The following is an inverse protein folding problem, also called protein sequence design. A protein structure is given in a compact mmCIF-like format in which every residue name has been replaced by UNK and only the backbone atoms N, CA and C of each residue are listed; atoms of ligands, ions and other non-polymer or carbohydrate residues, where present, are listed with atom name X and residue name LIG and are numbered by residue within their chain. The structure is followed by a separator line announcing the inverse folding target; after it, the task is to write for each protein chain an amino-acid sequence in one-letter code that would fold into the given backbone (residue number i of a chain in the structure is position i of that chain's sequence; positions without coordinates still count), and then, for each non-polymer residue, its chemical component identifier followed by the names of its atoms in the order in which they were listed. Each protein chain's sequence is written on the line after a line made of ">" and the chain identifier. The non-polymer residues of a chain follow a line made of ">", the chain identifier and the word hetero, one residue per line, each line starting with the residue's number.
data_IF_333775208856
#
_entry.id   IF_333775208856
#
_cell.length_a   1.000
_cell.length_b   1.000
_cell.length_c   1.000
_cell.angle_alpha   90.00
_cell.angle_beta   90.00
_cell.angle_gamma   90.00
#
_symmetry.space_group_name_H-M   'P 1'
#
loop_
_entity.id
_entity.type
_entity.pdbx_description
1 polymer ?
#
# COMPACT_ATOMS: atom_id res chain seq x y z
N UNK A 1 -5.35 -5.61 27.07
CA UNK A 1 -6.83 -5.94 26.17
C UNK A 1 -7.00 -5.17 25.20
N UNK A 2 -7.62 -5.86 23.56
CA UNK A 2 -7.74 -5.27 22.62
C UNK A 2 -9.48 -4.59 23.26
N UNK A 3 -9.11 -3.27 22.70
CA UNK A 3 -10.31 -2.32 22.76
C UNK A 3 -11.10 -1.88 21.37
N UNK A 4 -12.11 -2.30 21.36
CA UNK A 4 -13.20 -1.98 19.91
C UNK A 4 -14.42 -1.39 20.34
N UNK A 5 -14.81 -0.73 18.76
CA UNK A 5 -16.30 -0.27 19.14
C UNK A 5 -16.82 -0.78 17.95
N UNK A 6 -17.32 -1.07 17.39
CA UNK A 6 -19.06 -0.78 16.28
C UNK A 6 -19.25 -0.27 15.31
N UNK A 7 -19.26 0.40 14.49
CA UNK A 7 -19.25 1.66 13.48
C UNK A 7 -20.50 1.05 12.24
N UNK A 8 -20.87 1.45 11.96
CA UNK A 8 -21.72 1.51 10.64
C UNK A 8 -21.28 0.66 9.46
N UNK A 9 -22.19 0.00 8.78
CA UNK A 9 -21.79 -0.96 7.61
C UNK A 9 -20.63 -2.26 8.04
N UNK A 10 -20.92 -2.80 9.18
CA UNK A 10 -20.69 -4.20 9.93
C UNK A 10 -18.44 -3.58 10.06
N UNK A 11 -18.58 -2.37 10.61
CA UNK A 11 -17.23 -1.96 10.77
C UNK A 11 -16.92 -2.61 12.67
N UNK A 12 -15.30 -2.89 12.78
CA UNK A 12 -15.24 -2.91 13.98
C UNK A 12 -13.91 -2.02 13.88
N UNK A 13 -13.79 -0.77 14.96
CA UNK A 13 -12.60 -0.07 14.85
C UNK A 13 -12.09 -0.39 16.26
N UNK A 14 -10.78 -0.97 15.97
CA UNK A 14 -10.09 -1.22 16.67
C UNK A 14 -9.05 -0.28 17.02
N UNK A 15 -9.27 0.55 18.33
CA UNK A 15 -8.51 1.70 18.63
C UNK A 15 -7.42 1.80 19.79
N UNK A 16 -7.26 0.55 20.60
CA UNK A 16 -6.74 0.43 21.70
C UNK A 16 -6.21 -0.93 21.94
N UNK A 17 -5.18 -0.89 22.45
CA UNK A 17 -4.37 -2.22 22.63
C UNK A 17 -3.44 -1.83 23.83
N UNK A 18 -3.90 -2.36 24.96
CA UNK A 18 -3.31 -2.32 26.30
C UNK A 18 -2.63 -3.40 26.66
N UNK A 19 -1.71 -3.87 27.61
CA UNK A 19 -1.31 -4.78 28.37
C UNK A 19 -0.48 -4.53 29.45
N UNK A 20 -1.08 -5.44 30.63
CA UNK A 20 -0.39 -4.59 31.94
C UNK A 20 1.21 -4.96 31.65
N UNK A 21 1.72 -3.88 32.63
CA UNK A 21 3.55 -3.70 32.64
C UNK A 21 3.76 -5.45 32.69
N UNK A 22 3.41 -5.99 33.70
CA UNK A 22 4.09 -7.55 34.01
C UNK A 22 3.71 -8.21 33.16
N UNK A 23 3.26 -8.28 31.95
CA UNK A 23 3.19 -8.84 30.95
C UNK A 23 3.72 -8.57 29.23
N UNK A 24 4.35 -7.22 29.21
CA UNK A 24 4.82 -6.81 28.36
C UNK A 24 5.99 -7.50 27.83
N UNK A 25 6.16 -7.68 26.21
CA UNK A 25 7.27 -8.25 25.75
C UNK A 25 7.01 -9.79 25.72
N UNK A 26 5.91 -10.42 26.29
CA UNK A 26 5.31 -11.75 26.61
C UNK A 26 4.30 -11.91 24.84
N UNK A 27 4.33 -11.22 23.83
CA UNK A 27 3.38 -11.34 22.85
C UNK A 27 2.57 -11.35 22.86
N UNK A 28 1.72 -10.70 24.44
CA UNK A 28 0.11 -11.09 24.48
C UNK A 28 -0.65 -9.75 23.26
N UNK A 29 -0.21 -8.64 23.24
CA UNK A 29 -0.75 -8.12 22.93
C UNK A 29 -1.14 -8.26 21.16
N UNK A 30 -0.25 -8.92 20.32
CA UNK A 30 -0.31 -9.71 18.98
C UNK A 30 -1.12 -10.97 18.79
N UNK A 31 -1.42 -11.84 19.88
CA UNK A 31 -2.81 -13.19 19.92
C UNK A 31 -3.56 -12.48 20.30
N UNK A 32 -4.04 -11.31 21.24
CA UNK A 32 -5.12 -10.05 20.82
C UNK A 32 -5.51 -9.79 19.95
N UNK A 33 -4.82 -9.01 18.84
CA UNK A 33 -5.11 -8.64 17.57
C UNK A 33 -5.73 -9.91 16.58
N UNK A 34 -4.71 -11.24 16.71
CA UNK A 34 -5.45 -11.95 16.22
C UNK A 34 -6.39 -12.76 16.37
N UNK A 35 -6.69 -12.72 17.59
CA UNK A 35 -8.26 -13.13 17.82
C UNK A 35 -9.41 -12.43 17.41
N UNK A 36 -8.94 -11.34 17.75
CA UNK A 36 -9.85 -9.47 17.10
C UNK A 36 -10.35 -9.73 15.25
N UNK A 37 -8.90 -10.22 14.51
CA UNK A 37 -9.22 -10.69 13.01
C UNK A 37 -9.98 -11.59 13.29
N UNK A 38 -9.79 -12.73 13.94
CA UNK A 38 -10.59 -14.52 13.81
C UNK A 38 -11.99 -14.09 14.02
N UNK A 39 -12.49 -13.15 15.23
CA UNK A 39 -13.62 -13.16 14.86
C UNK A 39 -14.29 -12.47 14.58
N UNK A 40 -13.53 -10.88 13.67
CA UNK A 40 -14.31 -9.78 12.54
C UNK A 40 -14.47 -10.67 11.44
N UNK A 41 -13.45 -12.01 11.15
CA UNK A 41 -13.85 -12.36 10.44
C UNK A 41 -15.35 -13.45 10.39
N UNK A 42 -15.40 -14.45 11.16
CA UNK A 42 -16.37 -15.47 11.68
C UNK A 42 -17.77 -14.55 11.63
N UNK A 43 -17.66 -13.57 11.80
CA UNK A 43 -18.99 -12.28 11.74
C UNK A 43 -18.54 -11.41 10.54
N UNK A 44 -18.13 -11.58 9.79
CA UNK A 44 -18.43 -10.64 8.65
C UNK A 44 -17.82 -9.59 8.55
N UNK A 45 -17.23 -8.74 9.71
CA UNK A 45 -16.88 -7.30 9.67
C UNK A 45 -15.37 -7.24 9.19
N UNK A 46 -15.48 -5.84 8.80
CA UNK A 46 -13.84 -5.49 8.46
C UNK A 46 -13.55 -4.71 9.54
N UNK A 47 -12.71 -4.51 9.82
CA UNK A 47 -12.06 -4.13 10.95
C UNK A 47 -10.57 -2.92 10.47
N UNK A 48 -11.50 -1.31 11.40
CA UNK A 48 -10.62 -0.05 11.14
C UNK A 48 -9.48 -0.20 11.97
N UNK A 49 -8.45 -0.51 11.78
CA UNK A 49 -7.18 -0.21 12.77
C UNK A 49 -7.16 1.25 13.07
N UNK A 50 -7.14 1.91 14.06
CA UNK A 50 -6.93 3.55 14.61
C UNK A 50 -6.07 2.92 15.82
N UNK A 51 -5.63 2.17 16.49
CA UNK A 51 -4.68 2.33 17.75
C UNK A 51 -3.24 1.45 16.69
N UNK A 52 -1.82 2.19 16.82
CA UNK A 52 -0.77 2.13 16.62
C UNK A 52 -0.32 0.47 16.53
N UNK A 53 -0.71 0.03 17.10
CA UNK A 53 -0.03 -1.65 17.66
C UNK A 53 -0.86 -2.11 16.35
N UNK A 54 -1.96 -2.01 16.00
CA UNK A 54 -2.79 -2.45 15.29
C UNK A 54 -2.60 -2.53 13.96
N UNK A 55 -2.28 -1.00 13.69
CA UNK A 55 -1.85 -0.30 12.47
C UNK A 55 -0.27 -0.58 11.92
N UNK A 56 0.47 -0.96 12.80
CA UNK A 56 2.11 -1.54 12.69
C UNK A 56 2.12 -3.44 12.87
N UNK A 57 0.57 -4.02 13.06
CA UNK A 57 0.59 -5.52 12.90
C UNK A 57 0.07 -5.44 11.49
N UNK A 58 -0.86 -4.59 10.58
CA UNK A 58 -1.51 -4.80 9.70
C UNK A 58 -0.37 -4.84 8.59
N UNK A 59 0.44 -3.97 9.13
CA UNK A 59 1.63 -3.63 7.75
C UNK A 59 2.54 -4.43 8.10
N UNK A 60 3.64 -5.06 9.00
CA UNK A 60 4.58 -5.45 9.72
C UNK A 60 4.37 -6.94 9.34
N UNK A 61 3.20 -8.00 9.52
CA UNK A 61 3.01 -9.09 10.64
C UNK A 61 1.46 -9.89 9.50
N UNK A 62 0.71 -9.16 9.42
CA UNK A 62 -0.84 -9.59 9.17
C UNK A 62 -0.25 -10.55 7.48
N UNK A 63 -1.32 -11.26 7.83
CA UNK A 63 -1.52 -12.40 6.61
C UNK A 63 -2.52 -11.97 5.19
N UNK A 64 -2.47 -12.22 4.44
CA UNK A 64 -3.26 -11.74 3.47
C UNK A 64 -4.67 -11.71 3.91
N UNK A 65 -5.31 -12.92 4.33
CA UNK A 65 -6.71 -12.69 4.88
C UNK A 65 -7.01 -11.59 6.16
N UNK A 66 -6.17 -11.36 7.07
CA UNK A 66 -6.23 -10.19 7.50
C UNK A 66 -5.92 -8.82 6.89
N UNK A 67 -5.17 -8.92 6.15
CA UNK A 67 -5.04 -7.66 5.45
C UNK A 67 -6.41 -7.55 4.48
N UNK A 68 -7.06 -7.97 4.05
CA UNK A 68 -8.67 -8.03 3.23
C UNK A 68 -9.29 -7.70 4.06
N UNK A 69 -9.33 -7.99 5.87
CA UNK A 69 -10.34 -7.47 6.78
C UNK A 69 -10.32 -6.30 6.82
N UNK A 70 -9.02 -5.69 7.13
CA UNK A 70 -8.90 -4.74 7.36
C UNK A 70 -9.32 -3.15 6.28
N UNK A 71 -9.65 -2.48 7.01
CA UNK A 71 -10.13 -1.25 6.08
C UNK A 71 -8.93 -0.09 5.88
N UNK A 72 -7.99 -0.06 6.56
CA UNK A 72 -6.97 -0.23 6.55
C UNK A 72 -6.17 -0.08 5.37
N UNK A 73 -6.69 -0.30 4.04
CA UNK A 73 -6.62 -1.27 2.61
C UNK A 73 -4.81 -0.12 2.52
N UNK A 74 -3.64 -1.12 2.98
CA UNK A 74 -2.34 -1.61 2.58
C UNK A 74 -2.62 -1.46 1.18
N UNK A 75 -2.70 -0.56 0.22
CA UNK A 75 -2.92 -0.05 -1.19
C UNK A 75 -1.95 -0.99 -2.06
N UNK A 76 -1.97 -2.29 -2.44
CA UNK A 76 -0.99 -2.92 -3.23
C UNK A 76 -1.11 -2.71 -4.40
N UNK A 77 0.20 -2.56 -4.71
CA UNK A 77 0.42 -1.73 -6.25
C UNK A 77 0.83 -3.74 -6.71
N UNK A 78 -0.07 -3.75 -7.83
CA UNK A 78 0.06 -5.10 -8.92
C UNK A 78 1.13 -4.54 -9.70
N UNK A 79 1.39 -5.73 -10.61
CA UNK A 79 2.55 -5.09 -12.19
C UNK A 79 1.82 -6.63 -12.80
N UNK A 80 1.43 -6.02 -14.32
CA UNK A 80 1.40 -6.43 -15.47
C UNK A 80 1.94 -6.40 -16.42
N UNK A 81 2.80 -7.18 -16.50
CA UNK A 81 4.42 -6.86 -17.75
C UNK A 81 3.35 -7.20 -18.97
N UNK A 82 2.73 -7.81 -19.36
CA UNK A 82 2.10 -7.75 -20.80
C UNK A 82 1.14 -6.73 -21.14
N UNK A 83 0.31 -5.80 -19.88
CA UNK A 83 -0.19 -4.40 -19.87
C UNK A 83 0.72 -3.59 -20.18
N UNK A 84 2.32 -3.90 -19.62
CA UNK A 84 3.05 -2.81 -19.53
C UNK A 84 2.41 -1.78 -18.46
N UNK A 85 2.06 -1.97 -17.68
CA UNK A 85 1.08 -1.11 -16.16
C UNK A 85 1.53 -1.53 -15.02
N UNK A 86 1.54 -0.75 -14.25
CA UNK A 86 1.16 -0.89 -12.72
C UNK A 86 0.14 0.04 -12.31
N UNK A 87 -0.83 -1.03 -10.94
CA UNK A 87 -2.16 -0.78 -10.66
C UNK A 87 -2.23 -1.26 -9.80
N UNK A 88 -3.69 -0.24 -8.53
CA UNK A 88 -4.05 -0.31 -7.61
C UNK A 88 -5.50 -0.75 -7.84
N UNK A 89 -6.40 -1.49 -7.74
CA UNK A 89 -7.98 -2.26 -7.95
C UNK A 89 -8.47 -1.09 -6.52
N UNK A 90 -9.18 -0.50 -6.14
CA UNK A 90 -10.11 -0.19 -5.54
C UNK A 90 -11.59 -1.06 -4.93
N UNK A 91 -11.52 -0.99 -3.82
CA UNK A 91 -13.50 -1.94 -3.50
C UNK A 91 -14.75 -1.41 -4.09
N UNK A 92 -14.32 -0.01 -5.07
CA UNK A 92 -15.66 0.71 -5.53
C UNK A 92 -15.64 0.41 -7.38
N UNK A 93 -14.54 -0.61 -7.28
CA UNK A 93 -14.02 -0.68 -8.90
C UNK A 93 -13.54 0.21 -9.80
N UNK A 94 -13.26 1.45 -9.25
CA UNK A 94 -11.94 2.17 -10.05
C UNK A 94 -10.39 1.85 -9.94
N UNK A 95 -9.96 2.27 -10.64
CA UNK A 95 -8.42 1.71 -10.90
C UNK A 95 -7.46 2.76 -10.86
N UNK A 96 -6.75 3.14 -10.49
CA UNK A 96 -4.37 3.74 -10.66
C UNK A 96 -4.07 3.03 -11.24
N UNK A 97 -3.55 3.73 -11.89
CA UNK A 97 -2.33 3.29 -12.94
C UNK A 97 -1.30 4.09 -13.27
N UNK A 98 -0.41 3.27 -13.61
CA UNK A 98 1.07 3.86 -14.11
C UNK A 98 1.44 3.15 -15.15
N UNK A 99 1.62 3.88 -16.45
CA UNK A 99 1.93 2.78 -17.88
C UNK A 99 3.34 3.04 -17.86
N UNK A 100 3.98 2.37 -19.12
CA UNK A 100 4.78 2.25 -19.39
C UNK A 100 5.49 1.36 -20.91
N UNK A 101 6.26 2.02 -21.76
CA UNK A 101 6.98 1.43 -22.65
C UNK A 101 8.02 0.91 -22.05
N UNK A 102 8.84 0.02 -22.94
CA UNK A 102 9.88 -0.52 -22.85
C UNK A 102 10.73 -0.28 -24.20
N UNK A 103 11.83 0.80 -23.94
CA UNK A 103 12.64 0.83 -24.98
C UNK A 103 13.89 0.18 -25.55
N UNK A 104 14.64 -0.01 -26.34
CA UNK A 104 15.51 -0.43 -26.62
C UNK A 104 16.91 0.38 -25.67
N UNK A 105 17.66 -0.47 -25.23
CA UNK A 105 18.77 -0.45 -24.43
C UNK A 105 18.52 -0.37 -22.88
N UNK A 106 17.02 -1.39 -22.23
CA UNK A 106 16.85 -1.50 -21.40
C UNK A 106 16.27 -0.16 -20.45
N UNK A 107 15.48 0.86 -21.29
CA UNK A 107 14.94 2.10 -20.53
C UNK A 107 13.21 1.46 -20.85
N UNK A 108 13.00 2.30 -19.62
CA UNK A 108 11.29 2.55 -19.38
C UNK A 108 10.83 3.57 -19.65
N UNK A 109 9.90 3.72 -20.33
CA UNK A 109 9.12 5.07 -20.92
C UNK A 109 8.38 5.53 -19.90
N UNK A 110 8.21 6.13 -18.55
CA UNK A 110 6.92 5.91 -17.89
C UNK A 110 6.18 7.36 -18.27
N UNK A 111 5.07 7.10 -19.27
CA UNK A 111 4.44 7.63 -20.23
C UNK A 111 2.93 8.27 -19.45
N UNK A 112 2.26 7.79 -18.92
CA UNK A 112 0.88 8.12 -18.14
C UNK A 112 0.88 7.59 -16.72
N UNK A 113 0.34 8.47 -16.06
CA UNK A 113 -0.35 8.01 -14.87
C UNK A 113 -1.37 8.31 -14.64
N UNK A 114 -2.59 7.93 -14.01
CA UNK A 114 -4.06 7.86 -13.68
C UNK A 114 -4.26 7.49 -12.49
N UNK A 115 -5.02 8.37 -11.58
CA UNK A 115 -5.80 8.29 -10.11
C UNK A 115 -7.04 8.59 -10.23
N UNK A 116 -7.94 7.79 -10.03
CA UNK A 116 -9.39 8.06 -9.84
C UNK A 116 -9.53 9.42 -8.91
N UNK A 117 -10.55 10.41 -9.20
CA UNK A 117 -10.92 11.72 -8.61
C UNK A 117 -11.11 11.46 -7.15
N UNK A 118 -11.45 10.60 -6.55
CA UNK A 118 -12.12 9.69 -4.98
C UNK A 118 -10.59 9.49 -4.48
N UNK A 119 -10.04 8.89 -5.15
CA UNK A 119 -8.12 8.74 -4.92
C UNK A 119 -7.05 9.96 -4.57
N UNK A 120 -7.37 10.96 -5.55
CA UNK A 120 -6.35 11.70 -5.65
C UNK A 120 -6.20 12.24 -4.42
N UNK A 121 -5.12 13.17 -3.74
CA UNK A 121 -4.72 13.53 -3.05
C UNK A 121 -3.72 12.60 -1.80
N UNK A 122 -4.16 11.35 -1.76
CA UNK A 122 -3.49 9.98 -0.74
C UNK A 122 -2.65 9.41 -1.19
N UNK A 123 -1.42 10.24 -1.92
CA UNK A 123 -0.41 9.32 -2.37
C UNK A 123 -0.41 8.49 -3.53
N UNK A 124 -1.58 8.18 -3.68
CA UNK A 124 -1.88 6.35 -4.76
C UNK A 124 -0.86 7.13 -5.85
N UNK A 125 -0.61 7.96 -6.63
CA UNK A 125 0.33 8.18 -7.96
C UNK A 125 1.94 8.05 -7.22
N UNK A 126 2.40 8.49 -6.05
CA UNK A 126 3.42 8.61 -5.69
C UNK A 126 3.89 6.79 -5.52
N UNK A 127 2.72 6.31 -4.73
CA UNK A 127 3.22 4.24 -4.32
C UNK A 127 3.76 3.62 -5.97
N UNK A 128 2.43 3.87 -7.35
CA UNK A 128 2.50 3.09 -7.96
C UNK A 128 4.05 3.73 -9.26
N UNK A 129 4.56 5.04 -8.59
CA UNK A 129 5.83 5.52 -8.90
C UNK A 129 7.04 5.09 -8.50
N UNK A 130 6.55 4.65 -7.07
CA UNK A 130 7.71 4.30 -6.56
C UNK A 130 7.95 2.92 -7.19
N UNK A 131 6.87 1.64 -7.05
CA UNK A 131 6.97 0.78 -7.24
C UNK A 131 7.43 0.48 -8.51
N UNK A 132 7.05 1.53 -9.85
CA UNK A 132 7.65 1.19 -11.26
C UNK A 132 9.58 1.28 -11.31
N UNK A 133 9.70 2.51 -9.83
CA UNK A 133 11.04 2.79 -9.79
C UNK A 133 11.64 1.42 -9.11
N UNK A 134 11.41 1.35 -8.32
CA UNK A 134 12.19 0.06 -7.71
C UNK A 134 12.13 -1.68 -8.61
N UNK A 135 10.72 -1.32 -9.84
CA UNK A 135 10.87 -2.36 -10.06
C UNK A 135 12.27 -2.23 -11.32
N UNK A 136 12.58 -1.34 -11.94
CA UNK A 136 13.56 -0.93 -12.71
C UNK A 136 14.78 -1.20 -12.46
N UNK A 137 14.96 -0.68 -10.94
CA UNK A 137 16.16 -0.47 -10.14
C UNK A 137 16.38 -2.22 -10.06
N UNK A 138 15.42 -3.21 -9.85
CA UNK A 138 15.93 -4.79 -9.22
C UNK A 138 16.14 -5.13 -11.07
N UNK A 139 15.75 -4.82 -11.89
CA UNK A 139 15.66 -5.52 -13.11
C UNK A 139 17.19 -4.47 -13.94
N UNK A 140 17.90 -3.56 -13.78
CA UNK A 140 18.61 -3.07 -14.62
C UNK A 140 18.07 -2.18 -15.56
N UNK A 141 16.57 -1.41 -15.46
CA UNK A 141 16.66 -0.52 -16.47
C UNK A 141 17.08 0.98 -16.10
N UNK A 142 17.00 1.89 -16.98
CA UNK A 142 16.79 3.28 -16.57
C UNK A 142 15.46 3.32 -17.38
N UNK A 143 15.06 4.92 -16.97
CA UNK A 143 14.15 5.82 -16.82
C UNK A 143 13.58 7.18 -17.51
N UNK A 144 12.74 7.14 -18.41
CA UNK A 144 12.39 8.44 -18.98
C UNK A 144 11.00 8.62 -18.17
N UNK A 145 11.19 9.77 -17.46
CA UNK A 145 9.82 10.20 -17.31
C UNK A 145 8.97 10.87 -18.31
N UNK A 146 8.30 10.78 -19.32
CA UNK A 146 7.76 11.60 -20.20
C UNK A 146 6.42 11.81 -19.75
N UNK A 147 5.88 11.03 -18.44
CA UNK A 147 4.53 11.82 -17.92
C UNK A 147 4.89 12.99 -16.61
N UNK A 148 4.42 14.15 -16.76
CA UNK A 148 4.64 15.19 -16.19
C UNK A 148 4.63 15.05 -14.57
N UNK A 149 3.75 13.94 -14.00
CA UNK A 149 3.91 13.26 -12.56
C UNK A 149 4.93 13.27 -12.40
N UNK A 150 5.62 11.57 -12.62
CA UNK A 150 6.48 11.10 -12.85
C UNK A 150 8.13 11.96 -13.15
N UNK A 151 7.79 12.94 -13.99
CA UNK A 151 8.74 13.89 -13.90
C UNK A 151 9.09 14.86 -12.78
N UNK A 152 7.42 15.02 -12.18
CA UNK A 152 7.70 15.56 -10.92
C UNK A 152 8.30 15.27 -9.86
N UNK A 153 8.00 13.69 -9.81
CA UNK A 153 8.59 12.67 -8.87
C UNK A 153 9.69 12.72 -8.78
N UNK A 154 10.51 12.37 -9.79
CA UNK A 154 12.03 12.54 -9.99
C UNK A 154 12.92 13.73 -9.69
N UNK A 155 12.11 14.78 -10.51
CA UNK A 155 12.99 16.08 -9.60
C UNK A 155 12.55 16.13 -7.82
N UNK A 156 11.48 16.61 -7.23
CA UNK A 156 11.25 16.95 -5.94
C UNK A 156 11.16 15.81 -5.07
N UNK A 157 10.67 14.38 -5.52
CA UNK A 157 10.16 13.60 -4.28
C UNK A 157 11.08 11.96 -4.57
N UNK A 158 11.77 11.65 -5.35
CA UNK A 158 13.10 10.44 -5.52
C UNK A 158 14.22 10.61 -4.80
N UNK A 159 14.57 9.60 -4.46
CA UNK A 159 15.82 9.22 -3.19
C UNK A 159 17.03 9.52 -4.02
N UNK A 160 18.28 9.67 -3.61
CA UNK A 160 19.41 9.79 -4.45
C UNK A 160 19.73 8.84 -5.61
N UNK A 161 19.43 7.42 -4.73
CA UNK A 161 19.31 6.02 -5.86
C UNK A 161 18.80 6.40 -6.91
N UNK A 162 16.90 6.52 -6.80
CA UNK A 162 16.01 6.68 -7.52
C UNK A 162 16.16 7.69 -8.74
N UNK A 163 17.15 9.07 -8.05
CA UNK A 163 17.61 10.02 -9.64
C UNK A 163 18.69 9.07 -10.64
N UNK A 164 19.57 8.46 -9.72
CA UNK A 164 20.58 7.63 -10.63
C UNK A 164 20.32 6.57 -11.81
N UNK A 165 18.45 6.26 -11.49
CA UNK A 165 17.88 5.18 -12.52
C UNK A 165 17.25 6.48 -14.01
N UNK A 166 16.98 7.70 -13.64
CA UNK A 166 16.72 9.08 -14.54
C UNK A 166 17.30 8.79 -15.68
N UNK A 167 16.89 8.53 -16.92
CA UNK A 167 17.73 9.19 -17.98
C UNK A 167 18.15 10.66 -18.22
N UNK A 168 19.74 10.91 -18.51
CA UNK A 168 19.97 12.29 -18.25
C UNK A 168 19.52 13.06 -20.00
#
# INVERSE_FOLDING_TARGET
>A
LLQYRELPNRILEFHNTETPLEHQGKGIAKLLVKEGFKYAAENRYRIKPTCWYVLKYVEDEATEEEQNLSTTMALRVQHCKSAMEFFINFSNGSRARLQYRELPGRILDFDHTETPPDQQGKGVAKMLVQEGFKYAAENNYKIIPTCWYVAKYANEMATADEKKLVCQ
#
